data_IF_065492960141
#
_entry.id   IF_065492960141
#
_cell.length_a   1.000
_cell.length_b   1.000
_cell.length_c   1.000
_cell.angle_alpha   90.00
_cell.angle_beta   90.00
_cell.angle_gamma   90.00
#
_symmetry.space_group_name_H-M   'P 1'
#
loop_
_entity.id
_entity.type
_entity.pdbx_description
1 polymer ?
#
# COMPACT_ATOMS: atom_id res chain seq x y z
N UNK A 1 27.85 -0.68 11.92
CA UNK A 1 26.38 -1.39 11.85
C UNK A 1 25.93 -1.47 10.66
N UNK A 2 25.22 -2.41 10.54
CA UNK A 2 24.72 -3.16 9.22
C UNK A 2 24.14 -1.28 8.46
N UNK A 3 24.36 -1.79 7.35
CA UNK A 3 23.23 -0.98 5.82
C UNK A 3 22.26 -1.83 5.42
N UNK A 4 21.00 -1.21 5.78
CA UNK A 4 20.21 -1.62 5.37
C UNK A 4 20.52 -1.21 3.22
N UNK A 5 20.06 -2.40 2.65
CA UNK A 5 20.23 -2.03 1.09
C UNK A 5 19.24 -1.46 0.70
N UNK A 6 19.24 -0.39 -0.62
CA UNK A 6 18.70 0.07 -1.37
C UNK A 6 17.26 -0.39 -1.79
N UNK A 7 16.21 -0.45 -1.52
CA UNK A 7 14.45 -1.11 -1.79
C UNK A 7 13.67 -0.75 -1.05
N UNK A 8 12.80 -0.87 -1.82
CA UNK A 8 11.18 -0.35 -1.21
C UNK A 8 10.70 -1.28 -0.24
N UNK A 9 10.77 -2.52 -0.45
CA UNK A 9 10.30 -3.48 0.02
C UNK A 9 11.16 -5.19 0.67
N UNK A 10 11.81 -4.50 1.92
CA UNK A 10 12.90 -5.29 1.98
C UNK A 10 12.02 -6.52 3.16
N UNK A 11 13.14 -8.03 2.96
CA UNK A 11 12.43 -8.76 3.98
C UNK A 11 13.79 -9.11 4.69
N UNK A 12 13.86 -9.00 6.00
CA UNK A 12 14.65 -9.16 7.05
C UNK A 12 15.03 -9.84 8.02
N UNK A 13 15.97 -10.65 7.53
CA UNK A 13 16.14 -12.13 8.53
C UNK A 13 16.89 -11.48 9.94
N UNK A 14 16.34 -11.62 11.11
CA UNK A 14 16.81 -11.34 12.22
C UNK A 14 17.17 -12.97 12.98
N UNK A 15 16.27 -14.06 12.73
CA UNK A 15 16.40 -15.39 13.20
C UNK A 15 17.75 -16.38 12.57
N UNK A 16 18.15 -16.94 12.77
CA UNK A 16 19.52 -17.68 12.46
C UNK A 16 19.77 -19.32 13.33
N UNK A 17 18.93 -18.94 14.39
CA UNK A 17 18.25 -20.35 14.29
C UNK A 17 18.09 -21.20 14.01
N UNK A 18 17.45 -21.53 12.65
CA UNK A 18 16.80 -22.64 11.59
C UNK A 18 17.10 -21.85 9.66
N UNK A 19 17.95 -22.51 9.66
CA UNK A 19 18.41 -22.29 7.83
C UNK A 19 17.10 -22.87 7.30
N UNK A 20 16.53 -23.54 7.54
CA UNK A 20 15.91 -24.22 6.88
C UNK A 20 14.40 -23.77 6.86
N UNK A 21 13.79 -23.51 7.80
CA UNK A 21 12.69 -22.35 8.27
C UNK A 21 12.99 -21.24 7.40
N UNK A 22 13.80 -20.19 7.74
CA UNK A 22 14.22 -19.31 6.99
C UNK A 22 13.81 -19.61 5.38
N UNK A 23 14.93 -20.56 5.00
CA UNK A 23 15.04 -20.60 3.45
C UNK A 23 13.23 -20.92 2.64
N UNK A 24 12.67 -21.40 3.99
CA UNK A 24 10.99 -22.05 3.82
C UNK A 24 10.25 -20.73 3.79
N UNK A 25 10.22 -19.70 4.43
CA UNK A 25 9.54 -18.40 4.25
C UNK A 25 9.96 -17.80 3.58
N UNK A 26 11.38 -17.16 3.02
CA UNK A 26 11.75 -16.58 2.18
C UNK A 26 11.47 -16.85 0.82
N UNK A 27 11.00 -18.38 0.28
CA UNK A 27 10.53 -18.55 -0.89
C UNK A 27 9.17 -18.38 -0.64
N UNK A 28 8.53 -19.34 0.42
CA UNK A 28 7.06 -18.69 0.14
C UNK A 28 6.16 -17.13 0.41
N UNK A 29 7.17 -16.37 0.76
CA UNK A 29 6.55 -14.91 1.03
C UNK A 29 7.12 -14.10 -0.41
N UNK A 30 8.38 -14.86 -1.52
CA UNK A 30 8.32 -14.29 -2.68
C UNK A 30 7.45 -15.23 -3.73
N UNK A 31 6.82 -16.55 -3.32
CA UNK A 31 5.91 -17.11 -4.02
C UNK A 31 4.89 -16.52 -4.87
N UNK A 32 4.16 -16.80 -5.97
CA UNK A 32 3.44 -16.06 -6.73
C UNK A 32 1.69 -17.07 -5.67
N UNK A 33 0.54 -16.55 -5.00
CA UNK A 33 -0.05 -16.64 -4.64
C UNK A 33 -1.56 -16.38 -4.97
N UNK A 34 -2.35 -17.22 -5.21
CA UNK A 34 -4.07 -16.77 -5.72
C UNK A 34 -4.55 -16.34 -4.05
N UNK A 35 -5.45 -14.85 -4.47
CA UNK A 35 -5.55 -14.16 -3.25
C UNK A 35 -7.06 -14.40 -3.54
N UNK A 36 -7.77 -13.68 -2.98
CA UNK A 36 -9.18 -13.47 -2.18
C UNK A 36 -9.71 -13.42 -3.86
N UNK A 37 -9.51 -12.33 -4.71
CA UNK A 37 -10.01 -11.83 -5.21
C UNK A 37 -10.25 -12.88 -6.74
N UNK A 38 -9.19 -13.87 -6.69
CA UNK A 38 -9.09 -15.36 -7.63
C UNK A 38 -8.02 -14.68 -8.57
N UNK A 39 -7.47 -13.86 -8.51
CA UNK A 39 -6.12 -13.31 -9.16
C UNK A 39 -4.98 -13.49 -7.97
N UNK A 40 -4.14 -14.39 -9.12
CA UNK A 40 -2.50 -14.71 -8.55
C UNK A 40 -1.73 -12.97 -8.34
N UNK A 41 -0.99 -12.90 -7.12
CA UNK A 41 -0.30 -12.22 -7.05
C UNK A 41 1.47 -12.23 -6.48
N UNK A 42 2.21 -11.34 -6.26
CA UNK A 42 3.30 -11.30 -6.03
C UNK A 42 3.96 -10.90 -5.19
N UNK A 43 4.69 -10.98 -3.83
CA UNK A 43 5.61 -9.87 -3.49
C UNK A 43 6.54 -9.39 -3.98
N UNK A 44 7.25 -8.47 -4.31
CA UNK A 44 8.57 -7.66 -4.86
C UNK A 44 9.28 -7.32 -3.56
N UNK A 45 10.20 -8.69 -3.15
CA UNK A 45 11.09 -8.51 -1.75
C UNK A 45 12.54 -8.85 -2.40
N UNK A 46 13.16 -7.44 -1.40
CA UNK A 46 14.57 -7.51 -1.88
C UNK A 46 15.03 -8.08 -0.21
N UNK A 47 15.27 -9.34 -0.11
CA UNK A 47 16.07 -10.35 1.06
C UNK A 47 16.93 -9.40 1.36
N UNK A 48 17.14 -9.69 2.93
CA UNK A 48 18.40 -9.30 3.42
C UNK A 48 18.67 -10.38 4.66
N UNK A 49 19.61 -11.04 4.24
CA UNK A 49 20.31 -12.38 4.88
C UNK A 49 21.67 -12.31 5.00
N UNK A 50 22.07 -11.23 6.24
CA UNK A 50 22.91 -11.09 6.87
C UNK A 50 23.22 -11.08 8.09
N UNK A 51 24.07 -11.79 8.59
CA UNK A 51 24.37 -11.90 10.48
C UNK A 51 24.40 -10.73 11.10
N UNK A 52 25.07 -9.53 10.90
CA UNK A 52 25.00 -8.42 11.21
C UNK A 52 23.39 -7.98 11.51
N UNK A 53 22.65 -8.27 11.22
CA UNK A 53 21.43 -8.29 11.87
C UNK A 53 20.59 -8.80 12.64
N UNK A 54 21.35 -10.27 13.37
CA UNK A 54 20.82 -11.22 14.03
C UNK A 54 20.65 -10.43 15.28
N UNK A 55 19.26 -10.97 15.98
CA UNK A 55 19.00 -10.76 17.16
C UNK A 55 18.43 -9.24 17.67
N UNK A 56 18.97 -8.67 15.98
CA UNK A 56 18.27 -7.38 16.38
C UNK A 56 16.45 -6.77 16.33
N UNK A 57 16.55 -5.72 17.86
CA UNK A 57 14.59 -5.22 17.62
C UNK A 57 14.81 -4.34 16.47
N UNK A 58 13.13 -4.51 16.69
CA UNK A 58 12.42 -3.67 15.81
C UNK A 58 12.67 -2.31 15.77
N UNK A 59 13.28 -1.48 16.98
CA UNK A 59 13.25 -0.49 17.02
C UNK A 59 14.90 -0.33 16.46
N UNK A 60 15.85 -0.98 16.68
CA UNK A 60 17.19 -1.14 16.25
C UNK A 60 16.85 -0.86 14.88
N UNK A 61 16.22 -2.05 14.20
CA UNK A 61 16.17 -1.81 12.73
C UNK A 61 15.68 -0.85 12.12
N UNK A 62 14.41 0.17 12.67
CA UNK A 62 13.81 1.46 12.10
C UNK A 62 15.02 2.29 12.28
N UNK A 63 15.74 2.48 13.50
CA UNK A 63 16.59 3.28 13.50
C UNK A 63 18.02 3.66 12.60
N UNK A 64 18.06 2.10 11.59
CA UNK A 64 19.13 1.73 10.65
C UNK A 64 18.05 2.97 8.83
N UNK A 65 16.65 3.09 9.05
CA UNK A 65 16.09 3.48 7.92
C UNK A 65 17.20 4.75 7.73
N UNK A 66 17.30 5.29 6.34
CA UNK A 66 17.62 6.39 5.99
C UNK A 66 17.40 7.11 5.23
N UNK A 67 17.18 8.26 4.78
CA UNK A 67 16.23 8.83 3.89
C UNK A 67 16.58 9.07 2.03
N UNK A 68 15.43 8.92 1.13
CA UNK A 68 14.18 8.51 1.53
C UNK A 68 13.94 7.43 2.30
N UNK A 69 13.25 7.14 2.82
CA UNK A 69 12.60 5.66 3.47
C UNK A 69 12.07 4.46 2.45
N UNK A 70 12.14 3.40 2.72
CA UNK A 70 10.91 2.24 3.03
C UNK A 70 10.11 2.82 4.09
N UNK A 71 8.90 3.35 4.22
CA UNK A 71 7.52 3.20 4.74
C UNK A 71 7.31 2.20 5.64
N UNK A 72 7.69 0.51 5.25
CA UNK A 72 7.54 -0.26 6.07
C UNK A 72 8.93 -1.37 5.87
N UNK A 73 8.57 -2.47 6.60
CA UNK A 73 9.62 -3.55 6.36
C UNK A 73 8.75 -4.85 6.80
N UNK A 74 9.69 -5.94 6.14
CA UNK A 74 9.26 -7.04 6.32
C UNK A 74 10.34 -7.82 7.39
N UNK A 75 9.92 -8.61 8.77
CA UNK A 75 10.91 -8.76 9.84
C UNK A 75 10.63 -10.66 9.77
N UNK A 76 11.43 -11.28 9.14
CA UNK A 76 11.58 -13.00 9.84
C UNK A 76 12.44 -13.25 10.89
N UNK A 77 11.65 -13.09 11.93
CA UNK A 77 11.94 -13.55 13.59
C UNK A 77 11.98 -14.82 13.03
N UNK A 78 12.49 -15.03 14.75
CA UNK A 78 11.92 -16.06 15.28
C UNK A 78 10.56 -17.03 15.23
N UNK A 79 9.73 -16.39 15.85
CA UNK A 79 8.24 -16.75 15.86
C UNK A 79 7.66 -16.97 14.25
N UNK A 80 8.45 -16.07 13.31
CA UNK A 80 8.29 -16.71 11.75
C UNK A 80 8.77 -18.06 11.39
N UNK A 81 10.18 -18.08 12.05
CA UNK A 81 10.38 -19.57 11.86
C UNK A 81 9.61 -20.50 12.67
N UNK A 82 9.47 -20.15 14.11
CA UNK A 82 9.03 -21.33 14.70
C UNK A 82 7.75 -21.55 14.77
N UNK A 83 6.36 -20.66 14.37
CA UNK A 83 5.34 -20.94 13.90
C UNK A 83 4.76 -21.65 12.93
N UNK A 84 4.15 -22.68 13.05
CA UNK A 84 3.45 -23.13 11.44
C UNK A 84 3.34 -22.81 9.96
N UNK A 85 2.43 -21.41 11.06
CA UNK A 85 1.97 -20.74 9.68
C UNK A 85 2.84 -19.64 9.43
N UNK A 86 4.31 -19.53 9.49
CA UNK A 86 5.64 -18.97 9.49
C UNK A 86 5.20 -16.90 9.56
N UNK A 87 4.20 -16.83 10.41
CA UNK A 87 3.84 -14.83 10.60
C UNK A 87 5.06 -14.19 10.45
N UNK A 88 5.19 -13.54 9.16
CA UNK A 88 6.55 -12.45 8.84
C UNK A 88 5.72 -11.53 9.56
N UNK A 89 6.91 -10.59 10.25
CA UNK A 89 6.13 -9.47 10.59
C UNK A 89 6.28 -8.31 9.88
N UNK A 90 5.07 -7.02 9.68
CA UNK A 90 5.43 -6.36 9.32
C UNK A 90 5.74 -5.11 10.22
N UNK A 91 5.99 -4.06 9.66
CA UNK A 91 6.71 -3.29 10.70
C UNK A 91 6.41 -1.53 9.91
N UNK A 92 5.72 -0.97 10.44
CA UNK A 92 5.81 0.83 9.94
C UNK A 92 6.91 1.53 10.50
N UNK A 93 7.81 2.07 9.65
CA UNK A 93 8.85 2.89 9.77
C UNK A 93 8.84 4.30 9.86
N UNK A 94 7.45 4.64 9.93
CA UNK A 94 7.27 6.00 10.06
C UNK A 94 6.19 6.49 11.28
N UNK A 95 6.24 5.28 11.84
CA UNK A 95 5.51 5.45 13.49
C UNK A 95 6.45 5.01 14.54
N UNK A 96 6.37 5.05 15.79
CA UNK A 96 6.77 5.03 17.14
C UNK A 96 7.21 3.80 16.98
N UNK A 97 8.28 3.08 16.65
CA UNK A 97 8.53 1.34 16.80
C UNK A 97 8.39 0.88 18.22
N UNK A 98 8.26 1.68 19.21
CA UNK A 98 7.73 0.87 20.48
C UNK A 98 6.15 1.12 20.83
N UNK A 99 5.73 1.21 19.53
CA UNK A 99 3.74 0.85 19.70
C UNK A 99 3.49 -0.25 19.22
N UNK A 100 2.99 -0.85 19.92
CA UNK A 100 2.06 -1.88 19.20
C UNK A 100 1.67 -1.51 17.92
N UNK A 101 0.94 -1.05 17.55
CA UNK A 101 -0.14 0.03 16.59
C UNK A 101 1.37 -0.57 15.31
N UNK A 102 2.60 -0.52 15.69
CA UNK A 102 3.46 0.18 14.72
C UNK A 102 4.00 -1.29 13.70
N UNK A 103 3.37 -2.75 14.40
CA UNK A 103 3.49 -3.81 13.83
C UNK A 103 2.40 -4.86 13.65
N UNK A 104 2.09 -5.51 12.39
CA UNK A 104 1.70 -6.50 12.77
C UNK A 104 1.90 -7.95 12.27
N UNK A 105 1.48 -8.93 12.15
CA UNK A 105 1.96 -10.68 11.11
C UNK A 105 0.92 -10.46 10.01
N UNK A 106 1.70 -11.24 9.23
CA UNK A 106 1.25 -11.64 7.99
C UNK A 106 1.57 -13.03 7.60
N UNK A 107 0.72 -13.99 7.02
CA UNK A 107 0.94 -15.36 6.48
C UNK A 107 1.74 -14.95 5.28
N UNK A 108 2.71 -15.97 4.71
CA UNK A 108 3.23 -15.81 3.38
C UNK A 108 2.60 -15.56 2.38
N UNK A 109 1.43 -16.21 2.09
CA UNK A 109 0.34 -16.32 1.19
C UNK A 109 -0.06 -15.02 1.05
N UNK A 110 0.08 -14.63 2.13
CA UNK A 110 -0.86 -12.81 2.00
C UNK A 110 -0.29 -11.88 1.74
N UNK A 111 1.36 -11.90 1.77
CA UNK A 111 2.58 -10.67 2.00
C UNK A 111 2.19 -9.93 0.41
N UNK A 112 1.97 -10.56 -0.39
CA UNK A 112 1.43 -10.15 -1.95
C UNK A 112 0.74 -8.73 -1.78
N UNK A 113 -0.39 -8.86 -0.83
CA UNK A 113 -1.63 -8.27 -0.62
C UNK A 113 -0.85 -6.90 0.19
N UNK A 114 -0.39 -7.01 0.93
CA UNK A 114 0.46 -6.47 2.14
C UNK A 114 1.55 -5.02 0.95
N UNK A 115 2.49 -6.08 0.76
CA UNK A 115 3.59 -5.69 0.16
C UNK A 115 2.92 -4.39 -1.12
N UNK A 116 2.35 -4.99 -1.49
CA UNK A 116 1.48 -4.74 -3.67
C UNK A 116 0.78 -3.31 -3.27
N UNK A 117 0.24 -3.30 -1.35
CA UNK A 117 -0.62 -2.19 -1.13
C UNK A 117 0.47 -0.72 -0.36
N UNK A 118 1.22 -1.04 0.03
CA UNK A 118 1.70 -0.18 0.77
C UNK A 118 2.52 0.19 -0.27
N UNK A 119 3.16 -0.49 -0.94
CA UNK A 119 4.56 -0.11 -2.35
C UNK A 119 4.33 1.10 -2.90
N UNK A 120 2.80 1.46 -3.26
CA UNK A 120 2.12 2.15 -3.95
C UNK A 120 1.22 2.94 -3.19
N UNK A 121 1.08 2.96 -1.92
CA UNK A 121 0.14 3.93 -0.89
C UNK A 121 -1.31 3.27 -1.34
N UNK A 122 -1.74 2.83 -1.66
CA UNK A 122 -2.83 2.08 -1.51
C UNK A 122 -4.35 1.79 -0.45
N UNK A 123 -3.24 1.37 0.16
CA UNK A 123 -4.04 1.27 1.93
C UNK A 123 -2.88 1.91 2.78
N UNK A 124 -3.46 2.51 3.88
CA UNK A 124 -2.69 2.41 4.85
C UNK A 124 -2.24 1.67 5.72
N UNK A 125 -0.94 1.44 6.52
CA UNK A 125 -1.16 0.01 7.27
C UNK A 125 -1.92 -0.29 8.31
N UNK A 126 -2.50 1.37 8.76
CA UNK A 126 -3.75 0.85 9.83
C UNK A 126 -4.89 0.40 9.28
N UNK A 127 -5.12 0.08 7.79
CA UNK A 127 -6.43 -0.44 7.30
C UNK A 127 -6.04 -1.72 7.30
N UNK A 128 -4.35 -2.28 6.73
CA UNK A 128 -3.77 -3.47 6.33
C UNK A 128 -3.98 -4.53 7.73
N UNK A 129 -3.29 -3.59 8.92
CA UNK A 129 -3.25 -4.17 10.21
C UNK A 129 -4.56 -4.51 11.00
N UNK A 130 -5.13 -3.56 10.92
CA UNK A 130 -6.52 -3.45 10.96
C UNK A 130 -7.67 -5.36 10.29
N UNK A 131 -6.74 -5.58 9.59
CA UNK A 131 -7.48 -6.57 8.88
C UNK A 131 -6.84 -8.23 9.59
N UNK A 132 -5.94 -7.99 10.28
CA UNK A 132 -4.94 -9.20 10.98
C UNK A 132 -6.21 -9.83 11.83
N UNK A 133 -6.74 -11.02 12.18
CA UNK A 133 -7.01 -11.54 12.69
C UNK A 133 -6.75 -11.40 14.27
N UNK A 134 -7.70 -11.96 15.51
CA UNK A 134 -7.95 -11.97 16.60
C UNK A 134 -6.24 -11.62 17.18
N UNK A 135 -5.38 -13.00 17.01
CA UNK A 135 -4.42 -13.23 17.05
C UNK A 135 -3.14 -12.29 16.31
N UNK A 136 -3.24 -11.71 16.01
CA UNK A 136 -2.48 -10.22 15.51
C UNK A 136 -2.04 -11.24 13.94
N UNK A 137 -2.70 -12.16 13.48
CA UNK A 137 -2.10 -12.66 12.17
C UNK A 137 -2.68 -12.50 10.91
N UNK A 138 -2.37 -11.61 9.89
CA UNK A 138 -3.21 -11.40 8.63
C UNK A 138 -3.42 -12.82 7.61
N UNK A 139 -4.56 -13.67 7.82
CA UNK A 139 -4.45 -14.27 6.88
C UNK A 139 -5.24 -14.28 5.95
N UNK A 140 -6.02 -13.03 5.50
CA UNK A 140 -6.98 -12.69 4.62
C UNK A 140 -8.14 -12.45 4.64
N UNK A 141 -9.63 -12.72 4.39
CA UNK A 141 -10.60 -12.12 4.76
C UNK A 141 -11.07 -13.36 5.59
N UNK A 142 -11.16 -13.80 6.93
CA UNK A 142 -11.75 -14.43 7.67
C UNK A 142 -12.49 -14.12 8.96
N UNK A 143 -13.99 -13.61 8.65
CA UNK A 143 -15.27 -13.02 9.53
C UNK A 143 -14.59 -12.20 10.21
N UNK A 144 -15.47 -10.71 9.89
CA UNK A 144 -15.62 -9.78 10.58
C UNK A 144 -14.11 -8.84 10.57
N UNK A 145 -13.75 -7.45 10.23
CA UNK A 145 -14.68 -6.38 9.60
C UNK A 145 -14.26 -6.64 7.69
N UNK A 146 -14.99 -6.79 6.88
CA UNK A 146 -15.55 -5.62 5.95
C UNK A 146 -15.95 -4.53 6.77
N UNK A 147 -14.76 -3.72 6.62
CA UNK A 147 -15.23 -2.36 5.95
C UNK A 147 -16.02 -2.51 5.03
N UNK A 148 -17.13 -2.27 5.23
CA UNK A 148 -17.67 -2.04 3.43
C UNK A 148 -16.74 -0.65 3.03
N UNK A 149 -15.67 -0.60 2.17
CA UNK A 149 -14.80 0.31 1.64
C UNK A 149 -16.11 1.25 1.05
N UNK A 150 -15.92 2.36 1.25
CA UNK A 150 -17.14 3.39 0.21
C UNK A 150 -17.39 3.10 -0.76
N UNK A 151 -18.54 2.70 -1.73
CA UNK A 151 -18.32 2.00 -3.09
C UNK A 151 -18.87 3.52 -3.65
N UNK A 152 -18.16 3.52 -4.67
CA UNK A 152 -19.13 4.62 -6.11
C UNK A 152 -19.30 4.34 -7.36
N UNK A 153 -20.37 4.26 -6.91
CA UNK A 153 -20.93 3.70 -8.83
C UNK A 153 -20.28 4.02 -9.68
N UNK A 154 -20.36 3.40 -10.60
CA UNK A 154 -19.42 4.19 -12.13
C UNK A 154 -19.94 5.19 -12.64
N UNK A 155 -22.07 5.26 -12.76
CA UNK A 155 -22.23 6.56 -13.36
C UNK A 155 -22.23 7.50 -12.56
N UNK A 156 -22.03 7.99 -11.35
CA UNK A 156 -21.57 8.66 -10.33
C UNK A 156 -20.10 9.22 -10.23
N UNK A 157 -19.62 8.05 -10.67
CA UNK A 157 -18.22 8.44 -10.83
C UNK A 157 -17.74 9.49 -12.95
N UNK A 158 -18.47 9.11 -13.45
CA UNK A 158 -18.60 9.26 -14.43
C UNK A 158 -19.13 10.89 -14.25
N UNK A 159 -20.32 11.07 -13.66
CA UNK A 159 -21.03 12.14 -14.02
C UNK A 159 -20.22 13.30 -12.63
N UNK A 160 -19.20 12.95 -11.74
CA UNK A 160 -18.57 13.51 -11.28
C UNK A 160 -17.55 14.48 -12.07
N UNK A 161 -16.88 13.38 -13.25
CA UNK A 161 -15.88 13.81 -13.90
C UNK A 161 -16.94 14.97 -15.15
N UNK A 162 -18.10 14.69 -15.78
CA UNK A 162 -18.74 14.76 -16.69
C UNK A 162 -19.48 16.56 -16.11
N UNK A 163 -19.46 16.50 -15.04
CA UNK A 163 -19.57 18.18 -14.04
C UNK A 163 -18.48 19.05 -13.40
N UNK A 164 -17.26 18.43 -13.64
CA UNK A 164 -15.88 19.05 -13.50
C UNK A 164 -15.38 19.99 -14.88
N UNK A 165 -14.63 21.19 -14.02
CA UNK A 165 -13.98 21.90 -15.34
C UNK A 165 -13.39 20.87 -16.67
N UNK A 166 -13.08 21.58 -17.71
CA UNK A 166 -12.97 20.94 -18.93
C UNK A 166 -11.57 21.20 -19.03
N UNK A 167 -10.49 20.70 -17.86
CA UNK A 167 -9.29 20.41 -17.88
C UNK A 167 -8.78 19.27 -18.47
N UNK A 168 -7.35 19.67 -19.66
CA UNK A 168 -6.91 18.14 -19.98
C UNK A 168 -6.71 16.99 -19.52
N UNK A 169 -6.33 16.98 -17.77
CA UNK A 169 -6.68 15.71 -17.10
C UNK A 169 -8.00 15.25 -16.87
N UNK A 170 -9.19 16.35 -16.87
CA UNK A 170 -10.61 15.52 -16.30
C UNK A 170 -10.89 15.23 -18.25
N UNK A 171 -10.58 15.46 -19.05
CA UNK A 171 -10.91 15.04 -20.44
C UNK A 171 -10.63 13.84 -20.47
N UNK A 172 -8.86 13.17 -20.26
CA UNK A 172 -8.93 12.39 -20.35
C UNK A 172 -9.14 11.30 -19.51
N UNK A 173 -9.67 11.35 -18.04
CA UNK A 173 -10.17 10.92 -16.78
C UNK A 173 -11.57 9.87 -17.42
N UNK A 174 -12.43 11.32 -18.08
CA UNK A 174 -13.38 10.91 -18.81
C UNK A 174 -13.62 9.63 -20.06
N UNK A 175 -12.37 9.75 -20.70
CA UNK A 175 -12.18 8.58 -21.86
C UNK A 175 -11.58 7.48 -21.01
N UNK A 176 -10.79 7.80 -19.95
CA UNK A 176 -10.57 6.28 -19.40
C UNK A 176 -11.81 5.47 -18.92
N UNK A 177 -12.19 6.04 -18.11
CA UNK A 177 -13.31 5.76 -17.27
C UNK A 177 -14.67 4.75 -18.51
N UNK A 178 -14.62 5.70 -19.71
CA UNK A 178 -15.56 5.04 -20.56
C UNK A 178 -15.34 4.22 -21.20
N UNK A 179 -14.29 3.88 -21.25
CA UNK A 179 -13.37 2.53 -21.84
C UNK A 179 -13.80 1.08 -20.43
N UNK A 180 -14.28 1.38 -19.50
CA UNK A 180 -13.93 0.31 -18.55
C UNK A 180 -15.63 0.24 -18.44
N UNK A 181 -15.73 -1.32 -18.16
CA UNK A 181 -16.71 -1.87 -17.91
C UNK A 181 -16.91 -2.10 -16.30
N UNK A 182 -17.03 -1.38 -15.55
CA UNK A 182 -16.46 -1.61 -13.86
C UNK A 182 -18.14 -0.89 -13.11
N UNK A 183 -18.77 -1.54 -12.57
CA UNK A 183 -20.36 -1.31 -11.73
C UNK A 183 -19.91 -0.46 -10.51
N UNK A 184 -19.07 -0.50 -9.67
CA UNK A 184 -19.08 -0.18 -8.75
C UNK A 184 -17.42 0.05 -8.69
N UNK A 185 -17.24 1.11 -7.82
CA UNK A 185 -15.19 1.68 -8.05
C UNK A 185 -15.25 1.58 -6.11
N UNK A 186 -14.01 0.46 -5.28
CA UNK A 186 -14.04 0.92 -4.44
C UNK A 186 -13.39 2.33 -3.78
N UNK A 187 -13.68 2.79 -3.35
CA UNK A 187 -13.41 3.92 -2.50
C UNK A 187 -13.19 4.21 -1.15
N UNK A 188 -11.70 4.60 -0.77
CA UNK A 188 -11.63 4.81 0.34
C UNK A 188 -12.27 6.30 1.35
N UNK A 189 -12.52 5.91 2.26
CA UNK A 189 -12.37 7.48 3.06
C UNK A 189 -11.00 8.43 3.50
N UNK A 190 -10.94 9.11 3.34
CA UNK A 190 -9.89 10.23 3.34
C UNK A 190 -10.34 11.27 4.55
N UNK A 191 -9.65 10.92 5.92
CA UNK A 191 -10.63 11.42 6.82
C UNK A 191 -9.92 12.91 6.47
N UNK A 192 -8.47 13.36 6.33
CA UNK A 192 -7.77 14.55 5.83
C UNK A 192 -7.43 14.24 4.77
N UNK A 193 -7.20 15.04 3.63
CA UNK A 193 -6.81 15.31 2.30
C UNK A 193 -5.20 15.07 2.21
N UNK A 194 -4.80 16.11 3.21
CA UNK A 194 -3.29 16.44 3.45
C UNK A 194 -2.42 15.12 3.77
N UNK A 195 -3.49 14.26 4.57
CA UNK A 195 -2.61 13.05 4.63
C UNK A 195 -2.14 12.79 3.25
N UNK A 196 -2.88 12.59 2.36
CA UNK A 196 -3.15 12.09 0.32
C UNK A 196 -2.14 13.39 -0.22
N UNK A 197 -1.75 14.39 0.27
CA UNK A 197 -0.79 14.93 0.30
C UNK A 197 0.54 15.13 -0.07
N UNK A 198 0.77 14.78 1.86
CA UNK A 198 2.00 14.36 2.05
C UNK A 198 2.61 12.85 1.39
N UNK A 199 1.89 12.05 0.76
CA UNK A 199 1.96 10.84 0.71
C UNK A 199 2.68 11.28 -0.95
N UNK A 200 1.61 12.22 -1.77
CA UNK A 200 2.40 12.34 -3.58
C UNK A 200 3.63 13.26 -3.49
N UNK A 201 3.26 14.29 -2.77
CA UNK A 201 4.80 15.24 -2.49
C UNK A 201 6.16 14.56 -1.91
N UNK A 202 5.88 13.55 -1.14
CA UNK A 202 7.35 12.66 -0.70
C UNK A 202 7.32 11.75 -2.11
N UNK A 203 6.85 11.56 -2.85
CA UNK A 203 7.08 10.60 -3.73
C UNK A 203 7.70 11.48 -5.38
N UNK A 204 8.99 10.64 -5.59
CA UNK A 204 9.35 10.72 -7.27
C UNK A 204 8.76 10.84 -8.04
N UNK A 205 7.95 11.44 -8.37
CA UNK A 205 7.19 11.50 -9.79
C UNK A 205 8.14 12.20 -11.50
N UNK A 206 8.17 11.81 -12.20
CA UNK A 206 8.36 11.72 -13.31
C UNK A 206 7.05 12.99 -13.69
N UNK A 207 7.66 14.52 -13.97
CA UNK A 207 6.40 15.22 -14.43
C UNK A 207 5.78 15.02 -16.32
N UNK A 208 6.79 14.34 -17.09
CA UNK A 208 6.45 14.21 -18.22
C UNK A 208 5.28 13.01 -18.42
N UNK A 209 5.60 11.67 -16.94
CA UNK A 209 4.98 10.82 -17.25
C UNK A 209 3.59 10.93 -15.91
N UNK A 210 3.28 12.29 -15.28
CA UNK A 210 2.02 12.91 -14.82
C UNK A 210 1.32 13.70 -14.97
N UNK A 211 -0.07 13.45 -14.94
CA UNK A 211 -0.97 14.37 -15.55
C UNK A 211 -2.17 14.71 -14.12
N UNK A 212 -2.10 16.28 -14.19
CA UNK A 212 -2.80 16.30 -12.80
C UNK A 212 -1.82 16.51 -11.84
N UNK A 213 -0.51 16.42 -11.68
CA UNK A 213 -0.13 16.64 -10.60
C UNK A 213 0.14 17.84 -9.51
N UNK A 214 0.16 18.98 -10.06
CA UNK A 214 0.31 20.39 -9.43
C UNK A 214 -1.23 20.73 -9.27
N UNK A 215 -2.46 20.34 -9.89
CA UNK A 215 -3.55 20.83 -9.54
C UNK A 215 -3.74 19.77 -7.94
N UNK A 216 -3.37 18.68 -8.82
CA UNK A 216 -4.11 17.44 -6.57
C UNK A 216 -3.39 17.90 -6.25
N UNK A 217 -2.41 18.29 -6.03
CA UNK A 217 -1.59 19.11 -4.84
C UNK A 217 -2.18 20.16 -3.79
N UNK A 218 -2.57 20.81 -5.21
CA UNK A 218 -2.76 22.40 -4.27
C UNK A 218 -4.30 21.90 -4.11
N UNK A 219 -5.33 21.13 -4.78
CA UNK A 219 -6.12 20.57 -3.65
C UNK A 219 -6.00 19.98 -2.53
N UNK A 220 -4.93 18.63 -2.36
CA UNK A 220 -4.90 18.10 -0.93
C UNK A 220 -4.21 18.94 0.02
N UNK A 221 -3.48 20.36 -0.03
CA UNK A 221 -3.07 20.85 0.96
C UNK A 221 -4.25 22.00 1.29
N UNK A 222 -5.40 22.08 1.10
CA UNK A 222 -6.53 22.28 1.32
C UNK A 222 -6.90 21.16 2.52
N UNK A 223 -6.82 20.60 2.69
CA UNK A 223 -7.00 19.55 3.71
C UNK A 223 -8.43 18.91 3.28
N UNK A 224 -9.53 18.78 4.67
CA UNK A 224 -10.68 18.11 4.72
C UNK A 224 -10.88 16.73 4.20
N UNK A 225 -12.21 16.19 4.60
CA UNK A 225 -12.39 15.09 4.32
C UNK A 225 -13.05 14.69 2.65
N UNK A 226 -12.64 13.36 2.15
CA UNK A 226 -12.96 13.12 1.28
C UNK A 226 -13.33 12.13 1.11
N UNK A 227 -13.35 11.34 -0.48
CA UNK A 227 -13.44 9.60 -0.86
C UNK A 227 -11.98 9.49 -2.07
N UNK A 228 -11.43 8.90 -2.33
CA UNK A 228 -10.22 8.64 -3.15
C UNK A 228 -10.62 7.16 -3.42
N UNK A 229 -10.36 7.31 -4.68
CA UNK A 229 -10.65 5.95 -5.78
C UNK A 229 -9.21 5.90 -6.59
N UNK A 230 -8.44 4.54 -6.47
CA UNK A 230 -7.74 4.63 -7.21
C UNK A 230 -7.99 3.26 -7.94
N UNK A 231 -7.43 3.47 -9.46
CA UNK A 231 -7.32 1.86 -10.37
C UNK A 231 -5.98 2.20 -11.24
N UNK A 232 -5.82 1.05 -11.27
CA UNK A 232 -4.70 0.46 -12.21
C UNK A 232 -5.03 0.31 -13.90
N UNK A 233 -4.06 0.65 -14.95
CA UNK A 233 -4.61 0.46 -16.11
C UNK A 233 -3.07 0.04 -16.82
N UNK A 234 -3.11 -0.83 -17.84
CA UNK A 234 -1.82 -1.61 -18.36
C UNK A 234 -0.72 -0.78 -18.19
N UNK A 235 -0.55 0.60 -18.34
CA UNK A 235 0.68 1.52 -18.52
C UNK A 235 0.57 2.59 -18.08
N UNK A 236 -0.55 2.52 -17.09
CA UNK A 236 -1.08 3.87 -15.79
C UNK A 236 -1.89 3.50 -14.93
N UNK A 237 -2.12 4.77 -13.84
CA UNK A 237 -2.79 4.38 -13.02
C UNK A 237 -3.82 5.98 -12.79
N UNK A 238 -4.83 5.98 -12.26
CA UNK A 238 -5.12 7.09 -11.58
C UNK A 238 -5.47 7.16 -9.74
N UNK A 239 -5.52 8.29 -9.59
CA UNK A 239 -5.74 8.71 -8.36
C UNK A 239 -6.53 9.37 -8.24
N UNK A 240 -8.04 9.47 -7.58
CA UNK A 240 -8.66 10.41 -8.16
C UNK A 240 -9.42 10.84 -6.75
N UNK A 241 -10.04 11.96 -6.00
CA UNK A 241 -10.65 12.59 -4.98
C UNK A 241 -11.57 13.37 -5.23
N UNK A 242 -12.66 12.76 -4.14
CA UNK A 242 -14.00 12.97 -4.43
C UNK A 242 -14.80 13.83 -2.93
N UNK A 243 -15.37 15.21 -3.10
CA UNK A 243 -16.22 15.15 -2.21
C UNK A 243 -17.21 14.09 -1.54
N UNK A 244 -17.22 13.80 0.07
CA UNK A 244 -18.03 12.87 0.54
C UNK A 244 -19.10 12.94 0.58
N UNK A 245 -19.79 14.39 0.48
CA UNK A 245 -20.97 14.31 0.65
C UNK A 245 -21.63 14.37 -0.86
N UNK A 246 -21.34 15.40 -1.60
CA UNK A 246 -21.89 15.91 -2.88
C UNK A 246 -21.14 14.78 -4.14
N UNK A 247 -20.24 13.49 -4.07
CA UNK A 247 -19.38 13.04 -5.04
C UNK A 247 -19.04 14.40 -6.07
N UNK A 248 -18.75 15.50 -6.13
CA UNK A 248 -18.33 16.41 -6.92
C UNK A 248 -16.47 15.72 -7.25
N UNK A 249 -16.10 16.14 -7.94
CA UNK A 249 -14.80 15.69 -8.41
C UNK A 249 -14.06 16.93 -7.83
N UNK A 250 -12.82 16.66 -6.97
CA UNK A 250 -11.84 17.45 -6.08
C UNK A 250 -10.69 17.54 -6.90
N UNK A 251 -10.32 16.48 -7.14
CA UNK A 251 -9.09 16.26 -8.08
C UNK A 251 -8.71 15.14 -8.94
N UNK A 252 -8.11 14.91 -9.84
CA UNK A 252 -7.65 13.66 -10.09
C UNK A 252 -6.05 13.58 -10.70
N UNK A 253 -5.49 12.80 -10.66
CA UNK A 253 -4.02 12.14 -11.08
C UNK A 253 -3.92 10.91 -11.60
N UNK A 254 -3.08 11.01 -13.14
CA UNK A 254 -2.23 9.77 -13.56
C UNK A 254 -1.28 9.68 -13.98
N UNK A 255 -0.79 8.42 -13.44
CA UNK A 255 0.63 8.46 -13.67
C UNK A 255 1.03 7.52 -14.52
N UNK A 256 1.77 7.70 -15.63
CA UNK A 256 2.34 6.65 -16.50
C UNK A 256 3.76 5.89 -16.27
N UNK A 257 3.46 4.33 -16.60
CA UNK A 257 4.52 3.88 -16.11
C UNK A 257 6.02 4.06 -17.79
N UNK A 258 6.79 4.11 -17.28
CA UNK A 258 8.09 3.79 -17.83
C UNK A 258 8.00 3.19 -18.88
N UNK A 259 7.95 2.81 -20.25
CA UNK A 259 8.16 1.89 -21.15
C UNK A 259 9.62 1.27 -21.20
#
# INVERSE_FOLDING_TARGET
MPTLPEGQSLLIRTYFGDDGAWAQVARDAQASHVQDSGYEAQAFLTTVDDPEFADMSVSRIVGLVESPPPDYLFVVDQRACDEPEHPVLVVDTSADPDDEAATFRVVPSRLAVIENNLSIANLSFDDLRSGADLDGVYRGAGAVQTIEKPQVRSEDLIAAADNADDSPTVQQLREDLRKRSVPVWPAMVVTDLRDRYDAIAGGTYNSELTIGYDETLQVLARGGSGLGIHFALVDSYWSIYLDSDSLSLLAAMKVIYPS
#
